data_IF_087880628990
#
_entry.id   IF_087880628990
#
_cell.length_a   1.000
_cell.length_b   1.000
_cell.length_c   1.000
_cell.angle_alpha   90.00
_cell.angle_beta   90.00
_cell.angle_gamma   90.00
#
_symmetry.space_group_name_H-M   'P 1'
#
loop_
_entity.id
_entity.type
_entity.pdbx_description
1 polymer ?
#
# COMPACT_ATOMS: atom_id res chain seq x y z
N UNK A 1 11.64 0.99 -9.58
CA UNK A 1 10.34 0.86 -10.15
C UNK A 1 9.63 -0.24 -9.05
N UNK A 2 9.89 -1.42 -8.94
CA UNK A 2 9.30 -1.73 -7.80
C UNK A 2 8.34 -1.15 -6.86
N UNK A 3 9.58 -0.22 -5.81
CA UNK A 3 9.42 0.37 -5.04
C UNK A 3 8.63 1.78 -5.43
N UNK A 4 8.59 2.51 -6.37
CA UNK A 4 7.61 3.40 -7.21
C UNK A 4 6.36 2.68 -7.37
N UNK A 5 6.31 1.74 -8.04
CA UNK A 5 4.79 0.87 -7.89
C UNK A 5 3.84 1.00 -7.13
N UNK A 6 4.56 0.69 -5.87
CA UNK A 6 3.92 0.59 -4.47
C UNK A 6 3.31 1.70 -3.45
N UNK A 7 4.11 3.04 -3.40
CA UNK A 7 3.81 4.30 -3.43
C UNK A 7 2.74 4.77 -4.30
N UNK A 8 3.06 4.69 -5.74
CA UNK A 8 1.86 4.86 -6.99
C UNK A 8 0.14 4.17 -6.55
N UNK A 9 0.27 2.93 -6.02
CA UNK A 9 -0.84 2.13 -5.76
C UNK A 9 -1.13 2.43 -4.13
N UNK A 10 -0.24 2.92 -2.96
CA UNK A 10 -0.66 3.53 -1.91
C UNK A 10 -1.28 4.91 -1.88
N UNK A 11 -0.89 5.80 -2.94
CA UNK A 11 -1.62 7.26 -3.15
C UNK A 11 -3.02 6.43 -3.80
N UNK A 12 -3.43 5.85 -4.69
CA UNK A 12 -4.45 5.60 -5.63
C UNK A 12 -5.53 5.21 -4.89
N UNK A 13 -5.00 4.04 -4.06
CA UNK A 13 -5.74 3.59 -2.74
C UNK A 13 -6.38 4.44 -1.94
N UNK A 14 -5.89 5.48 -1.50
CA UNK A 14 -6.03 6.50 -0.78
C UNK A 14 -6.80 7.68 -1.29
N UNK A 15 -6.96 7.88 -2.61
CA UNK A 15 -7.81 8.47 -3.72
C UNK A 15 -9.10 8.22 -3.49
N UNK A 16 -8.86 6.31 -3.39
CA UNK A 16 -10.28 5.91 -3.90
C UNK A 16 -11.15 5.57 -2.51
N UNK A 17 -10.15 5.65 -1.24
CA UNK A 17 -11.23 6.07 -0.01
C UNK A 17 -11.77 7.03 0.18
N UNK A 18 -11.57 8.29 -0.80
CA UNK A 18 -12.36 9.39 -1.03
C UNK A 18 -13.58 9.43 -1.36
N UNK A 19 -13.85 8.42 -2.55
CA UNK A 19 -15.06 8.01 -3.13
C UNK A 19 -15.89 7.42 -2.50
N UNK A 20 -14.91 6.03 -2.23
CA UNK A 20 -15.66 4.62 -1.44
C UNK A 20 -15.55 4.87 0.18
N UNK A 21 -16.36 5.39 0.37
CA UNK A 21 -16.82 5.69 1.80
C UNK A 21 -17.75 4.22 2.34
N UNK A 22 -17.10 4.07 3.73
CA UNK A 22 -18.01 2.88 4.61
C UNK A 22 -19.29 3.41 4.49
N UNK A 23 -20.10 4.42 4.81
CA UNK A 23 -21.37 4.55 4.73
C UNK A 23 -22.09 4.34 3.01
N UNK A 24 -21.30 4.36 1.89
CA UNK A 24 -21.88 4.73 0.71
C UNK A 24 -21.33 3.46 0.01
N UNK A 25 -20.10 2.75 0.55
CA UNK A 25 -19.58 1.83 -0.32
C UNK A 25 -18.76 0.73 0.88
N UNK A 26 -19.56 0.12 1.72
CA UNK A 26 -18.60 -0.60 2.70
C UNK A 26 -17.93 -1.94 1.88
N UNK A 27 -18.26 -2.26 0.97
CA UNK A 27 -17.43 -3.48 0.24
C UNK A 27 -16.76 -2.94 0.15
N UNK A 28 -16.31 -1.86 -1.07
CA UNK A 28 -15.51 -1.30 -1.83
C UNK A 28 -14.66 -0.76 -0.68
N UNK A 29 -15.07 -0.27 -0.09
CA UNK A 29 -13.81 0.70 1.23
C UNK A 29 -13.39 -0.75 1.65
N UNK A 30 -13.94 -1.34 2.60
CA UNK A 30 -13.19 -2.63 3.15
C UNK A 30 -12.03 -3.39 2.68
N UNK A 31 -12.57 -3.51 1.24
CA UNK A 31 -11.65 -3.85 -0.26
C UNK A 31 -10.63 -3.29 -0.22
N UNK A 32 -11.06 -1.32 0.01
CA UNK A 32 -9.83 -0.94 -0.31
C UNK A 32 -9.22 -0.46 0.57
N UNK A 33 -9.22 -0.89 1.94
CA UNK A 33 -8.48 -0.81 3.18
C UNK A 33 -7.81 -1.66 3.46
N UNK A 34 -8.35 -3.18 3.07
CA UNK A 34 -7.42 -4.56 2.83
C UNK A 34 -6.09 -4.49 1.87
N UNK A 35 -6.44 -3.88 0.47
CA UNK A 35 -5.36 -3.72 -0.08
C UNK A 35 -4.47 -2.85 0.14
N UNK A 36 -5.16 -1.74 0.65
CA UNK A 36 -3.74 -0.68 1.52
C UNK A 36 -3.23 -1.46 2.45
N UNK A 37 -3.43 -2.06 3.54
CA UNK A 37 -2.26 -2.97 4.53
C UNK A 37 -1.88 -3.77 3.54
N UNK A 38 -2.18 -4.56 2.57
CA UNK A 38 -0.74 -5.32 1.78
C UNK A 38 0.14 -4.73 1.12
N UNK A 39 0.00 -3.14 0.45
CA UNK A 39 0.69 -2.47 0.11
C UNK A 39 1.60 -1.57 1.01
N UNK A 40 1.24 -1.54 2.13
CA UNK A 40 2.05 -1.31 3.57
C UNK A 40 3.02 -2.58 3.91
N UNK A 41 2.89 -3.55 4.11
CA UNK A 41 2.90 -4.65 4.39
C UNK A 41 4.24 -5.00 3.24
N UNK A 42 4.19 -4.78 2.07
CA UNK A 42 5.11 -5.70 0.86
C UNK A 42 5.95 -4.00 1.10
N UNK A 43 6.09 -2.81 1.15
CA UNK A 43 7.06 -1.70 1.74
C UNK A 43 7.75 -2.26 2.61
N UNK A 44 7.13 -2.77 4.05
CA UNK A 44 8.04 -2.48 4.88
C UNK A 44 9.16 -3.88 4.62
N UNK A 45 8.88 -5.14 3.80
CA UNK A 45 9.52 -6.03 3.84
C UNK A 45 10.59 -5.34 2.50
N UNK A 46 10.33 -4.87 1.66
CA UNK A 46 11.32 -4.36 1.23
C UNK A 46 12.09 -3.76 1.01
N UNK A 47 11.68 -2.40 2.32
CA UNK A 47 12.82 -1.86 3.32
C UNK A 47 13.81 -2.72 3.69
N UNK A 48 13.23 -3.17 4.45
CA UNK A 48 13.94 -4.23 5.63
C UNK A 48 15.12 -5.43 4.68
N UNK A 49 14.20 -5.43 3.39
CA UNK A 49 15.41 -6.38 2.89
C UNK A 49 16.49 -5.52 2.35
N UNK A 50 16.54 -4.23 1.29
CA UNK A 50 16.98 -3.21 1.14
C UNK A 50 18.04 -2.79 2.37
N UNK A 51 17.76 -2.92 3.54
CA UNK A 51 18.91 -2.12 4.78
C UNK A 51 19.66 -3.47 4.66
N UNK A 52 19.11 -4.63 4.86
CA UNK A 52 20.35 -5.64 4.97
C UNK A 52 21.15 -5.98 3.26
N UNK A 53 20.84 -5.62 2.75
CA UNK A 53 21.38 -5.76 1.28
C UNK A 53 22.61 -4.36 1.81
N UNK A 54 21.78 -3.15 2.02
CA UNK A 54 23.50 -2.30 2.37
C UNK A 54 24.06 -2.57 3.69
N UNK A 55 23.73 -3.27 4.28
CA UNK A 55 24.76 -3.53 5.73
C UNK A 55 26.09 -4.10 5.19
N UNK A 56 25.46 -5.18 4.10
CA UNK A 56 26.59 -6.18 3.98
C UNK A 56 27.43 -5.85 2.83
N UNK A 57 27.13 -4.68 2.02
CA UNK A 57 27.56 -4.44 0.79
C UNK A 57 29.07 -3.85 1.29
#
# INVERSE_FOLDING_TARGET
EKAQNLEVAIACLQLALEVRTRERFPIDWATTQNNLGNAYLERIEGEKAQNLEDAFA
#
